data_IF_891375932796
#
_entry.id   IF_891375932796
#
_cell.length_a   1.000
_cell.length_b   1.000
_cell.length_c   1.000
_cell.angle_alpha   90.00
_cell.angle_beta   90.00
_cell.angle_gamma   90.00
#
_symmetry.space_group_name_H-M   'P 1'
#
loop_
_entity.id
_entity.type
_entity.pdbx_description
1 polymer ?
#
# COMPACT_ATOMS: atom_id res chain seq x y z
N UNK A 1 -80.49 4.32 -2.00
CA UNK A 1 -79.43 3.14 -1.77
C UNK A 1 -78.13 3.35 -2.33
N UNK A 2 -77.19 4.11 -2.11
CA UNK A 2 -75.88 4.59 -2.30
C UNK A 2 -74.62 2.91 -2.18
N UNK A 3 -73.99 2.74 -2.72
CA UNK A 3 -72.60 2.85 -2.99
C UNK A 3 -72.00 2.53 -4.16
N UNK A 4 -71.29 3.28 -4.74
CA UNK A 4 -70.18 3.20 -6.22
C UNK A 4 -69.43 2.27 -5.47
N UNK A 5 -68.82 1.59 -5.74
CA UNK A 5 -66.95 0.78 -5.57
C UNK A 5 -66.43 1.18 -6.84
N UNK A 6 -65.89 2.15 -6.94
CA UNK A 6 -64.76 3.00 -7.66
C UNK A 6 -63.35 1.52 -6.78
N UNK A 7 -62.67 0.69 -7.99
CA UNK A 7 -61.50 0.08 -7.34
C UNK A 7 -60.61 0.78 -7.97
N UNK A 8 -60.16 1.43 -7.21
CA UNK A 8 -58.54 2.28 -7.40
C UNK A 8 -57.47 1.20 -8.03
N UNK A 9 -57.42 0.86 -9.07
CA UNK A 9 -56.07 0.40 -9.37
C UNK A 9 -54.45 1.50 -8.64
N UNK A 10 -54.14 1.30 -8.20
CA UNK A 10 -52.86 1.90 -7.61
C UNK A 10 -51.55 0.81 -8.35
N UNK A 11 -50.84 1.53 -9.55
CA UNK A 11 -49.75 0.59 -9.79
C UNK A 11 -48.46 1.27 -8.96
N UNK A 12 -48.34 0.49 -8.46
CA UNK A 12 -46.74 0.43 -7.82
C UNK A 12 -45.84 0.07 -8.79
N UNK A 13 -45.01 1.01 -9.60
CA UNK A 13 -44.25 0.75 -10.45
C UNK A 13 -42.79 0.61 -9.22
N UNK A 14 -42.57 -0.60 -9.19
CA UNK A 14 -41.23 -0.43 -8.35
C UNK A 14 -40.06 -0.70 -9.42
N UNK A 15 -39.35 0.93 -9.26
CA UNK A 15 -38.14 1.03 -9.79
C UNK A 15 -37.51 0.07 -9.27
N UNK A 16 -37.24 -1.20 -9.81
CA UNK A 16 -35.40 -1.68 -9.35
C UNK A 16 -34.38 -0.69 -9.76
N UNK A 17 -34.02 0.13 -9.19
CA UNK A 17 -32.66 0.91 -9.05
C UNK A 17 -32.01 -0.06 -8.89
N UNK A 18 -30.74 -0.92 -10.34
CA UNK A 18 -30.07 -1.74 -10.10
C UNK A 18 -29.37 -1.04 -9.95
N UNK A 19 -28.38 -1.22 -8.44
CA UNK A 19 -27.65 -0.24 -7.58
C UNK A 19 -26.24 -1.26 -8.73
N UNK A 20 -25.89 -0.79 -9.86
CA UNK A 20 -24.52 -0.56 -10.82
C UNK A 20 -23.28 -0.52 -10.22
N UNK A 21 -22.65 -1.48 -9.76
CA UNK A 21 -21.36 -1.62 -9.03
C UNK A 21 -20.73 -1.35 -9.79
N UNK A 22 -19.97 0.22 -9.97
CA UNK A 22 -19.15 0.72 -10.78
C UNK A 22 -17.69 -0.17 -11.03
N UNK A 23 -17.46 -1.06 -11.48
CA UNK A 23 -15.89 -1.91 -11.56
C UNK A 23 -15.10 -1.09 -11.71
N UNK A 24 -13.84 -1.15 -11.52
CA UNK A 24 -12.43 -0.33 -12.09
C UNK A 24 -12.35 -0.47 -13.17
N UNK A 25 -11.52 0.50 -14.04
CA UNK A 25 -11.93 0.67 -15.27
C UNK A 25 -10.15 0.80 -15.71
N UNK A 26 -10.22 0.29 -16.51
CA UNK A 26 -8.55 1.09 -17.37
C UNK A 26 -8.76 2.16 -18.41
N UNK A 27 -8.20 2.80 -18.50
CA UNK A 27 -8.33 4.28 -19.18
C UNK A 27 -9.76 5.23 -18.51
N UNK A 28 -10.20 5.01 -17.29
CA UNK A 28 -11.23 5.69 -16.64
C UNK A 28 -11.14 7.13 -16.91
N UNK A 29 -10.02 7.65 -16.62
CA UNK A 29 -9.81 9.29 -17.05
C UNK A 29 -10.00 9.59 -18.32
N UNK A 30 -9.56 9.33 -19.55
CA UNK A 30 -9.40 9.44 -21.05
C UNK A 30 -10.43 10.45 -21.16
N UNK A 31 -11.91 10.35 -21.33
CA UNK A 31 -12.77 11.20 -21.43
C UNK A 31 -12.85 12.64 -20.34
N UNK A 32 -12.47 12.28 -19.26
CA UNK A 32 -12.95 13.61 -18.32
C UNK A 32 -11.93 14.25 -17.45
N UNK A 33 -10.45 13.75 -17.65
CA UNK A 33 -9.16 14.08 -17.54
C UNK A 33 -7.94 13.74 -18.16
N UNK A 34 -8.14 14.37 -19.87
CA UNK A 34 -7.06 13.96 -20.21
C UNK A 34 -5.57 14.19 -20.04
N UNK A 35 -4.68 13.45 -20.28
CA UNK A 35 -3.16 13.40 -20.01
C UNK A 35 -3.22 13.60 -18.33
N UNK A 36 -4.02 12.81 -17.17
CA UNK A 36 -3.96 12.75 -15.82
C UNK A 36 -2.52 12.15 -15.31
N UNK A 37 -2.75 10.97 -16.19
CA UNK A 37 -1.45 9.82 -15.73
C UNK A 37 0.12 10.42 -16.38
N UNK A 38 0.19 10.62 -17.42
CA UNK A 38 1.40 11.94 -17.37
C UNK A 38 1.89 12.30 -17.30
N UNK A 39 1.13 13.45 -16.39
CA UNK A 39 1.07 14.33 -15.31
C UNK A 39 1.39 14.02 -14.22
N UNK A 40 0.46 12.57 -13.32
CA UNK A 40 1.14 12.22 -12.00
C UNK A 40 2.54 11.67 -12.23
N UNK A 41 2.84 10.88 -13.61
CA UNK A 41 3.81 10.32 -13.65
C UNK A 41 5.17 11.40 -13.81
N UNK A 42 4.94 12.59 -14.11
CA UNK A 42 5.96 13.50 -14.53
C UNK A 42 6.16 14.16 -13.09
N UNK A 43 5.37 14.07 -12.05
CA UNK A 43 5.44 14.82 -10.87
C UNK A 43 6.19 13.88 -9.96
N UNK A 44 6.12 12.62 -9.93
CA UNK A 44 6.44 11.17 -9.17
C UNK A 44 8.16 11.08 -9.70
N UNK A 45 8.38 10.99 -11.56
CA UNK A 45 9.74 10.84 -11.51
C UNK A 45 10.40 12.44 -11.06
N UNK A 46 9.94 13.40 -11.22
CA UNK A 46 11.05 14.11 -10.71
C UNK A 46 11.02 14.29 -9.04
N UNK A 47 9.83 14.33 -8.65
CA UNK A 47 10.52 13.71 -6.98
C UNK A 47 11.73 12.39 -6.54
N UNK A 48 11.73 11.52 -7.70
CA UNK A 48 12.07 10.43 -6.92
C UNK A 48 14.02 10.74 -7.66
N UNK A 49 13.85 11.50 -8.56
CA UNK A 49 15.18 12.19 -9.11
C UNK A 49 15.68 13.01 -7.83
N UNK A 50 14.94 13.89 -7.71
CA UNK A 50 15.21 14.65 -6.15
C UNK A 50 15.43 14.12 -5.10
N UNK A 51 15.18 13.04 -4.71
CA UNK A 51 15.47 11.88 -3.08
C UNK A 51 14.44 10.31 -3.96
N UNK A 52 15.54 9.56 -3.96
CA UNK A 52 15.05 7.97 -4.28
C UNK A 52 14.14 7.56 -3.45
N UNK A 53 14.17 7.75 -2.14
CA UNK A 53 13.28 7.25 -1.21
C UNK A 53 11.81 7.77 -0.95
N UNK A 54 11.55 8.44 -2.13
CA UNK A 54 9.87 8.91 -2.28
C UNK A 54 9.04 6.98 -2.97
N UNK A 55 10.15 6.89 -3.39
CA UNK A 55 9.39 5.69 -4.88
C UNK A 55 9.07 4.71 -4.17
N UNK A 56 9.78 4.31 -2.47
CA UNK A 56 9.39 3.58 -1.27
C UNK A 56 8.38 3.91 -0.68
N UNK A 57 8.34 4.95 -0.33
CA UNK A 57 7.57 6.03 0.43
C UNK A 57 5.86 5.99 -0.30
N UNK A 58 5.96 6.14 -1.53
CA UNK A 58 4.78 6.22 -1.94
C UNK A 58 4.05 4.68 -2.66
N UNK A 59 5.03 3.51 -2.47
CA UNK A 59 4.88 2.20 -2.10
C UNK A 59 4.17 1.93 -1.53
N UNK A 60 4.54 2.13 -0.25
CA UNK A 60 3.99 1.50 1.33
C UNK A 60 3.42 2.17 1.35
N UNK A 61 2.74 3.49 1.26
CA UNK A 61 1.74 4.43 1.36
C UNK A 61 0.31 4.05 0.41
N UNK A 62 0.27 3.37 -0.97
CA UNK A 62 -0.39 2.84 -1.13
C UNK A 62 -0.42 1.85 -0.55
N UNK A 63 0.35 0.74 0.14
CA UNK A 63 0.31 -0.52 0.65
C UNK A 63 -0.49 -0.64 1.89
N UNK A 64 -0.13 0.17 2.95
CA UNK A 64 -1.44 1.23 3.35
C UNK A 64 -2.68 1.39 3.45
N UNK A 65 -2.65 2.45 2.45
CA UNK A 65 -3.96 2.51 2.36
C UNK A 65 -4.81 1.29 2.19
N UNK A 66 -4.63 0.27 1.11
CA UNK A 66 -5.37 -0.64 1.04
C UNK A 66 -5.65 -1.84 1.89
N UNK A 67 -4.78 -2.25 2.80
CA UNK A 67 -4.70 -2.41 3.68
C UNK A 67 -5.73 -2.22 4.75
N UNK A 68 -5.91 -1.02 5.31
CA UNK A 68 -6.79 -0.41 6.15
C UNK A 68 -7.64 0.58 5.24
N UNK A 69 -9.35 -0.20 6.20
CA UNK A 69 -10.12 0.01 5.33
C UNK A 69 -10.44 0.29 3.72
N UNK A 70 -9.74 -0.50 2.94
CA UNK A 70 -9.83 -0.35 1.54
C UNK A 70 -8.67 0.59 0.83
N UNK A 71 -8.40 0.12 -0.40
CA UNK A 71 -7.96 1.47 -1.10
C UNK A 71 -8.62 2.39 -1.51
N UNK A 72 -9.24 3.40 -0.44
CA UNK A 72 -10.01 4.46 -0.69
C UNK A 72 -9.32 5.86 0.30
N UNK A 73 -8.01 5.89 0.18
CA UNK A 73 -7.18 6.95 0.79
C UNK A 73 -7.31 7.45 2.36
N UNK A 74 -8.02 6.53 3.12
CA UNK A 74 -8.25 6.87 4.33
C UNK A 74 -7.06 7.20 4.92
N UNK A 75 -5.83 6.77 5.01
CA UNK A 75 -4.55 6.86 5.29
C UNK A 75 -3.98 8.33 5.13
N UNK A 76 -4.72 9.52 4.11
CA UNK A 76 -4.29 10.54 3.77
C UNK A 76 -4.87 11.74 4.89
N UNK A 77 -5.97 11.08 5.57
CA UNK A 77 -6.69 12.18 6.02
C UNK A 77 -5.96 12.82 7.32
N UNK A 78 -5.82 13.82 7.86
CA UNK A 78 -5.21 14.65 9.51
C UNK A 78 -6.36 14.49 10.33
N UNK A 79 -6.10 14.73 11.33
CA UNK A 79 -6.98 14.81 12.63
C UNK A 79 -7.30 15.71 12.38
N UNK A 80 -8.47 15.92 12.82
CA UNK A 80 -9.71 17.08 13.02
C UNK A 80 -10.32 17.10 14.65
N UNK A 81 -11.07 18.00 14.71
CA UNK A 81 -11.74 18.43 15.80
C UNK A 81 -13.17 17.50 16.14
N UNK A 82 -13.33 17.11 14.67
CA UNK A 82 -14.18 15.83 14.80
C UNK A 82 -13.67 14.39 14.92
N UNK A 83 -12.62 14.23 14.25
CA UNK A 83 -11.77 13.13 14.43
C UNK A 83 -10.58 13.26 14.72
N UNK A 84 -10.28 13.45 16.02
CA UNK A 84 -8.92 13.30 16.98
C UNK A 84 -8.18 12.31 16.81
N UNK A 85 -8.26 10.81 16.13
CA UNK A 85 -7.53 9.42 15.45
C UNK A 85 -7.50 8.95 14.61
N UNK A 86 -6.91 9.73 13.64
CA UNK A 86 -6.84 8.96 12.26
C UNK A 86 -6.19 7.87 11.81
N UNK A 87 -6.08 6.97 11.09
CA UNK A 87 -4.78 6.29 10.78
C UNK A 87 -2.87 6.66 10.86
N UNK A 88 -3.27 8.08 10.64
CA UNK A 88 -1.61 8.79 10.36
C UNK A 88 -1.47 8.89 11.94
N UNK A 89 -2.30 8.86 12.96
CA UNK A 89 -1.69 8.55 14.49
C UNK A 89 -1.32 7.04 14.91
N UNK A 90 -1.62 5.94 14.00
CA UNK A 90 -1.26 4.61 14.46
C UNK A 90 0.33 4.14 13.86
N UNK A 91 -0.03 4.40 12.43
CA UNK A 91 1.17 4.10 11.09
C UNK A 91 2.36 5.16 11.95
N UNK A 92 3.28 4.94 11.88
CA UNK A 92 4.27 6.19 11.43
C UNK A 92 5.19 6.28 10.19
N UNK A 93 4.02 6.62 9.46
CA UNK A 93 4.94 6.72 8.13
C UNK A 93 5.65 8.14 7.69
N UNK A 94 6.32 8.25 6.53
CA UNK A 94 7.35 9.63 6.54
C UNK A 94 6.24 10.25 6.01
N UNK A 95 5.98 11.92 6.81
CA UNK A 95 5.68 12.91 6.12
C UNK A 95 6.00 13.05 4.79
N UNK A 96 7.63 12.85 4.17
CA UNK A 96 7.34 13.17 2.78
C UNK A 96 6.41 12.16 1.58
N UNK A 97 6.11 11.03 2.04
CA UNK A 97 5.14 10.17 1.32
C UNK A 97 3.68 11.22 1.00
N UNK A 98 3.21 11.96 2.50
CA UNK A 98 2.20 12.36 2.47
C UNK A 98 2.01 13.92 1.67
N UNK A 99 3.14 14.31 1.55
CA UNK A 99 3.74 15.58 0.91
C UNK A 99 3.70 15.13 -0.26
N UNK A 100 4.57 14.01 -0.88
CA UNK A 100 4.17 13.86 -2.06
C UNK A 100 2.98 13.60 -2.75
N UNK A 101 2.09 12.54 -2.26
CA UNK A 101 0.72 12.92 -2.44
C UNK A 101 -0.08 14.23 -2.95
N UNK A 102 0.26 15.21 -2.13
CA UNK A 102 -0.52 16.89 -1.74
C UNK A 102 0.25 17.26 -3.20
N UNK A 103 1.38 16.74 -3.52
CA UNK A 103 2.61 18.00 -4.72
C UNK A 103 1.61 17.13 -6.22
N UNK A 104 1.23 15.65 -5.67
CA UNK A 104 0.94 15.26 -7.31
C UNK A 104 -0.91 15.85 -7.13
N UNK A 105 -1.58 15.52 -6.00
CA UNK A 105 -3.05 16.13 -6.31
C UNK A 105 -3.41 17.68 -6.85
N UNK A 106 -2.32 18.26 -6.57
CA UNK A 106 -2.22 19.86 -6.44
C UNK A 106 -1.65 20.33 -8.00
N UNK A 107 -0.88 19.00 -8.52
CA UNK A 107 -0.46 19.17 -9.98
C UNK A 107 -1.94 18.67 -11.19
N UNK A 108 -2.89 17.80 -10.36
CA UNK A 108 -4.12 16.77 -10.96
C UNK A 108 -5.13 17.89 -11.11
N UNK A 109 -5.29 18.83 -10.09
CA UNK A 109 -6.46 19.44 -9.66
C UNK A 109 -6.32 20.76 -10.39
N UNK A 110 -4.77 20.96 -11.07
CA UNK A 110 -4.45 22.05 -12.07
C UNK A 110 -5.59 22.13 -13.61
N UNK A 111 -4.87 20.51 -13.48
CA UNK A 111 -5.01 19.95 -14.87
C UNK A 111 -6.91 19.75 -15.26
N UNK A 112 -7.43 19.25 -14.28
CA UNK A 112 -8.87 19.14 -14.39
C UNK A 112 -8.85 18.87 -13.05
N UNK A 113 -10.01 20.00 -12.03
CA UNK A 113 -10.68 20.60 -11.13
C UNK A 113 -11.66 19.90 -10.65
N UNK A 114 -11.42 18.87 -9.62
CA UNK A 114 -12.30 17.75 -8.83
C UNK A 114 -12.62 16.54 -9.43
N UNK A 115 -12.07 16.11 -10.38
CA UNK A 115 -12.23 14.71 -11.68
C UNK A 115 -11.55 13.35 -10.95
N UNK A 116 -10.31 13.65 -10.21
CA UNK A 116 -9.83 12.50 -9.67
C UNK A 116 -9.60 11.85 -8.37
N UNK A 117 -9.91 10.98 -7.85
CA UNK A 117 -9.57 10.90 -6.77
C UNK A 117 -8.23 10.72 -6.22
N UNK A 118 -8.24 10.67 -4.60
CA UNK A 118 -6.95 11.36 -4.14
C UNK A 118 -6.49 9.06 -4.05
N UNK A 119 -7.34 8.50 -3.96
CA UNK A 119 -7.17 6.53 -3.91
C UNK A 119 -6.42 6.44 -5.17
N UNK A 120 -6.98 7.35 -6.56
CA UNK A 120 -6.43 6.84 -7.74
C UNK A 120 -4.73 7.59 -7.88
N UNK A 121 -5.17 8.56 -7.74
CA UNK A 121 -3.90 8.93 -6.74
C UNK A 121 -2.37 8.37 -6.78
N UNK A 122 -2.85 7.95 -5.14
CA UNK A 122 -2.30 6.97 -4.57
C UNK A 122 -1.39 5.39 -5.35
N UNK A 123 -2.63 4.87 -6.31
CA UNK A 123 -2.46 3.62 -7.14
C UNK A 123 -1.30 4.50 -7.98
N UNK A 124 -1.60 5.03 -9.03
CA UNK A 124 -1.12 5.38 -10.12
C UNK A 124 0.53 6.11 -9.60
N UNK A 125 0.38 6.59 -8.80
CA UNK A 125 1.94 7.20 -8.42
C UNK A 125 2.49 6.04 -7.32
N UNK A 126 2.34 5.08 -7.23
CA UNK A 126 2.86 3.56 -6.63
C UNK A 126 3.27 3.01 -8.03
N UNK A 127 2.32 2.96 -8.93
CA UNK A 127 2.74 2.38 -10.28
C UNK A 127 3.75 3.08 -10.99
N UNK A 128 3.93 4.79 -10.99
CA UNK A 128 4.89 4.98 -11.77
C UNK A 128 6.35 5.13 -10.59
N UNK A 129 5.62 4.93 -9.58
CA UNK A 129 7.39 5.37 -8.62
C UNK A 129 7.81 3.39 -8.94
N UNK A 130 7.16 2.16 -9.38
CA UNK A 130 7.29 1.07 -9.54
C UNK A 130 8.53 1.40 -10.98
N UNK A 131 7.94 1.98 -12.18
CA UNK A 131 8.36 2.46 -13.02
C UNK A 131 9.22 2.92 -13.33
N UNK A 132 9.96 4.15 -12.56
CA UNK A 132 10.97 4.86 -12.11
C UNK A 132 11.84 3.94 -11.48
N UNK A 133 11.31 3.55 -10.48
CA UNK A 133 12.50 2.70 -9.58
C UNK A 133 13.18 0.85 -10.50
N UNK A 134 12.20 0.34 -10.92
CA UNK A 134 12.33 -0.98 -11.31
C UNK A 134 12.16 -1.07 -13.06
N UNK A 135 12.00 -0.03 -13.35
CA UNK A 135 12.16 0.09 -15.06
C UNK A 135 10.71 -0.69 -15.26
N UNK A 136 10.12 -1.00 -15.09
CA UNK A 136 8.62 -1.68 -15.65
C UNK A 136 7.41 -1.11 -15.19
N UNK A 137 6.49 -1.50 -16.08
CA UNK A 137 5.25 -0.79 -16.11
C UNK A 137 3.98 -1.41 -16.28
N UNK A 138 2.98 -1.41 -15.66
CA UNK A 138 1.84 -2.14 -15.80
C UNK A 138 0.66 -0.74 -15.61
N UNK A 139 -0.38 -1.58 -16.40
CA UNK A 139 -1.88 -0.83 -16.75
C UNK A 139 -2.37 -0.81 -14.97
N UNK A 140 -2.81 0.22 -14.39
CA UNK A 140 -3.95 1.23 -13.22
C UNK A 140 -4.92 0.53 -13.59
N UNK A 141 -6.26 -0.37 -13.05
CA UNK A 141 -7.60 0.30 -13.48
C UNK A 141 -7.64 0.93 -12.26
N UNK A 142 -8.60 2.01 -12.87
CA UNK A 142 -9.06 3.05 -11.94
C UNK A 142 -10.73 3.89 -11.40
N UNK A 143 -11.15 4.49 -11.08
CA UNK A 143 -12.46 4.75 -10.52
C UNK A 143 -12.38 4.68 -9.30
N UNK A 144 -11.75 4.31 -8.18
CA UNK A 144 -12.05 4.61 -7.14
C UNK A 144 -12.20 5.99 -6.58
N UNK A 145 -13.24 6.06 -5.50
CA UNK A 145 -13.86 7.01 -4.40
C UNK A 145 -12.97 7.19 -3.56
N UNK A 146 -12.90 8.36 -2.70
CA UNK A 146 -12.64 8.90 -1.76
C UNK A 146 -13.02 8.48 -0.43
N UNK A 147 -12.65 7.29 0.41
CA UNK A 147 -12.94 7.43 2.33
C UNK A 147 -13.27 8.92 2.47
N UNK A 148 -14.57 8.55 3.49
CA UNK A 148 -14.85 9.98 4.80
C UNK A 148 -14.41 9.84 6.19
N UNK A 149 -14.14 8.31 6.58
CA UNK A 149 -13.59 7.75 7.77
C UNK A 149 -12.41 6.90 7.44
N UNK A 150 -11.17 7.50 8.63
CA UNK A 150 -9.87 6.83 9.31
C UNK A 150 -10.04 6.42 10.60
N UNK A 151 -9.64 5.73 10.87
CA UNK A 151 -9.61 5.66 12.35
C UNK A 151 -8.07 4.65 12.54
N UNK A 152 -7.12 4.98 13.60
CA UNK A 152 -6.26 4.51 14.55
C UNK A 152 -6.68 3.18 14.61
N UNK A 153 -7.71 2.56 15.08
CA UNK A 153 -8.12 1.54 15.70
C UNK A 153 -8.13 0.28 14.33
N UNK A 154 -8.64 0.88 12.90
CA UNK A 154 -8.36 -0.26 12.30
C UNK A 154 -7.48 -0.53 11.44
N UNK A 155 -6.18 0.23 11.60
CA UNK A 155 -4.91 0.22 12.04
C UNK A 155 -4.51 -1.51 12.55
N UNK A 156 -4.58 -1.47 13.77
CA UNK A 156 -4.41 -2.43 14.84
C UNK A 156 -5.08 -4.12 14.28
N UNK A 157 -6.13 -3.99 13.48
CA UNK A 157 -6.98 -5.27 12.87
C UNK A 157 -6.72 -5.53 11.83
N UNK A 158 -6.41 -4.26 10.96
CA UNK A 158 -5.81 -4.77 9.23
C UNK A 158 -4.52 -5.03 9.22
N UNK A 159 -3.88 -4.21 9.52
CA UNK A 159 -2.26 -4.19 9.17
C UNK A 159 -1.56 -5.78 9.75
N UNK A 160 -0.59 -6.02 8.74
CA UNK A 160 0.23 -7.52 9.14
C UNK A 160 1.79 -6.39 10.50
N UNK A 161 1.66 -7.15 10.96
CA UNK A 161 2.91 -6.91 11.83
C UNK A 161 4.35 -7.41 10.95
N UNK A 162 5.61 -6.52 11.22
CA UNK A 162 7.02 -7.12 10.85
C UNK A 162 7.10 -8.27 12.07
N UNK A 163 6.91 -8.46 13.25
CA UNK A 163 6.57 -9.81 14.34
C UNK A 163 5.97 -10.91 13.71
N UNK A 164 5.50 -11.15 12.60
CA UNK A 164 4.18 -11.60 12.28
C UNK A 164 5.40 -13.33 11.93
N UNK A 165 5.08 -14.66 12.36
CA UNK A 165 5.20 -15.35 11.92
C UNK A 165 4.38 -15.51 10.55
N UNK A 166 4.44 -16.74 9.50
CA UNK A 166 3.99 -16.99 7.93
C UNK A 166 3.03 -17.43 7.93
N UNK A 167 1.98 -18.14 9.12
CA UNK A 167 0.40 -18.46 8.86
C UNK A 167 -0.46 -17.25 9.37
N UNK A 168 0.18 -16.21 10.33
CA UNK A 168 -0.14 -14.91 10.40
C UNK A 168 0.16 -14.15 8.97
N UNK A 169 0.96 -14.54 8.48
CA UNK A 169 1.04 -13.25 7.29
C UNK A 169 0.14 -13.69 6.15
N UNK A 170 -0.24 -15.31 6.34
CA UNK A 170 -0.86 -15.81 4.91
C UNK A 170 -2.19 -15.58 5.52
N UNK A 171 -2.70 -15.48 6.77
CA UNK A 171 -4.10 -15.29 7.04
C UNK A 171 -4.72 -13.75 6.96
N UNK A 172 -3.08 -12.90 7.36
CA UNK A 172 -3.52 -11.88 6.87
C UNK A 172 -3.85 -11.53 5.73
N UNK A 173 -3.35 -11.84 4.28
CA UNK A 173 -3.09 -11.29 3.49
C UNK A 173 -4.66 -12.32 2.85
N UNK A 174 -4.82 -13.61 3.12
CA UNK A 174 -6.12 -14.17 2.87
C UNK A 174 -7.61 -13.38 2.96
N UNK A 175 -7.48 -12.46 3.94
CA UNK A 175 -8.61 -11.48 4.36
C UNK A 175 -8.49 -10.76 3.55
N UNK A 176 -7.75 -10.34 2.61
CA UNK A 176 -7.79 -9.17 1.44
C UNK A 176 -8.14 -9.78 0.33
N UNK A 177 -8.12 -11.25 0.01
CA UNK A 177 -8.27 -11.84 -0.85
C UNK A 177 -7.04 -12.08 -1.76
N UNK A 178 -5.96 -12.09 -0.89
CA UNK A 178 -4.40 -12.08 -1.34
C UNK A 178 -4.40 -13.67 -0.67
N UNK A 179 -3.45 -14.07 -2.09
CA UNK A 179 -2.92 -15.38 -1.87
C UNK A 179 -1.42 -15.60 -1.71
N UNK A 180 -0.69 -16.47 -0.96
CA UNK A 180 0.39 -16.65 -0.80
C UNK A 180 1.51 -16.36 -2.09
N UNK A 181 0.80 -16.73 -3.04
CA UNK A 181 1.84 -15.81 -4.33
C UNK A 181 1.92 -14.29 -3.92
N UNK A 182 0.80 -13.78 -3.65
CA UNK A 182 0.95 -11.94 -3.64
C UNK A 182 1.27 -11.54 -2.52
N UNK A 183 1.32 -12.56 -1.68
CA UNK A 183 2.25 -12.17 -0.06
C UNK A 183 3.68 -12.43 -0.57
N UNK A 184 4.01 -13.16 -1.41
CA UNK A 184 5.64 -13.71 -1.38
C UNK A 184 6.26 -12.62 -2.15
N UNK A 185 5.32 -11.99 -3.50
CA UNK A 185 5.92 -11.28 -4.64
C UNK A 185 5.74 -9.71 -3.99
N UNK A 186 4.47 -9.38 -3.34
CA UNK A 186 4.59 -7.72 -2.81
C UNK A 186 5.64 -7.90 -1.66
N UNK A 187 5.81 -8.98 -1.00
CA UNK A 187 7.07 -8.55 0.57
C UNK A 187 8.47 -7.91 -0.32
N UNK A 188 8.52 -8.61 -2.02
CA UNK A 188 9.60 -8.15 -2.88
C UNK A 188 9.45 -6.70 -2.77
N UNK A 189 8.84 -5.91 -2.45
CA UNK A 189 8.74 -4.08 -2.40
C UNK A 189 9.89 -3.88 -1.08
N UNK A 190 10.37 -4.29 -0.27
CA UNK A 190 11.30 -4.83 1.09
C UNK A 190 13.01 -4.54 0.78
N UNK A 191 12.97 -4.94 -1.22
CA UNK A 191 14.02 -4.69 -1.52
C UNK A 191 14.59 -3.22 -2.00
N UNK A 192 13.83 -2.28 -1.85
CA UNK A 192 13.87 -0.55 -1.07
C UNK A 192 13.23 -0.12 -0.04
N UNK A 193 14.10 0.92 0.06
CA UNK A 193 13.58 1.55 1.66
C UNK A 193 14.53 1.62 2.87
N UNK A 194 14.23 1.80 3.84
CA UNK A 194 14.39 1.78 5.19
C UNK A 194 13.35 1.77 6.25
N UNK A 195 13.94 0.54 7.48
CA UNK A 195 13.27 0.13 8.78
C UNK A 195 14.04 1.07 9.90
N UNK A 196 13.07 1.31 10.36
CA UNK A 196 13.67 1.46 11.75
C UNK A 196 14.01 0.56 12.93
N UNK A 197 15.30 0.55 13.84
CA UNK A 197 15.77 -0.72 14.44
C UNK A 197 14.20 -1.41 15.10
N UNK A 198 13.04 -0.42 15.60
CA UNK A 198 12.33 -1.20 16.39
C UNK A 198 11.26 -1.78 15.67
N UNK A 199 11.87 -2.05 14.61
CA UNK A 199 10.56 -3.59 13.56
C UNK A 199 11.49 -4.23 13.50
N UNK A 200 13.05 -4.62 14.02
CA UNK A 200 13.31 -5.95 14.19
C UNK A 200 14.29 -6.41 15.22
N UNK A 201 14.29 -5.05 15.92
CA UNK A 201 15.41 -5.82 17.16
C UNK A 201 14.86 -6.46 18.13
N UNK A 202 14.08 -7.10 17.91
CA UNK A 202 13.24 -8.37 18.39
C UNK A 202 14.28 -9.72 18.04
N UNK A 203 14.95 -9.95 16.79
CA UNK A 203 15.83 -10.80 16.29
C UNK A 203 17.37 -10.61 16.29
N UNK A 204 17.90 -9.78 17.19
CA UNK A 204 19.05 -8.98 17.60
C UNK A 204 19.57 -9.48 19.31
N UNK A 205 18.63 -9.16 19.78
CA UNK A 205 18.31 -9.04 21.43
C UNK A 205 16.96 -10.11 22.39
N UNK A 206 17.19 -10.18 23.36
CA UNK A 206 18.64 -10.56 24.04
C UNK A 206 19.85 -11.42 23.07
N UNK A 207 19.31 -12.65 22.10
CA UNK A 207 20.18 -13.58 21.17
C UNK A 207 19.52 -13.04 19.95
N UNK A 208 20.73 -13.43 19.06
CA UNK A 208 20.39 -13.18 17.62
C UNK A 208 19.17 -14.69 17.40
N UNK A 209 18.06 -14.26 16.86
CA UNK A 209 17.36 -14.98 15.63
C UNK A 209 18.18 -16.19 15.29
N UNK A 210 18.01 -17.70 15.39
CA UNK A 210 19.10 -18.56 14.69
C UNK A 210 18.95 -18.50 13.07
N UNK A 211 17.68 -17.62 12.10
CA UNK A 211 17.04 -17.43 11.22
C UNK A 211 17.64 -16.61 10.56
N UNK A 212 18.95 -15.61 11.22
CA UNK A 212 19.33 -14.63 10.81
C UNK A 212 20.86 -15.07 10.65
N UNK A 213 21.49 -14.63 9.45
CA UNK A 213 23.06 -14.57 9.76
C UNK A 213 24.10 -14.08 10.44
N UNK A 214 24.84 -14.58 11.06
CA UNK A 214 25.34 -14.08 12.39
C UNK A 214 26.44 -12.79 11.80
N UNK A 215 27.05 -12.57 10.77
CA UNK A 215 27.71 -11.71 10.45
C UNK A 215 27.14 -10.07 9.89
N UNK A 216 25.68 -11.06 9.62
CA UNK A 216 24.47 -9.47 9.42
C UNK A 216 23.96 -9.44 10.87
N UNK A 217 23.90 -10.05 11.69
CA UNK A 217 23.26 -9.25 12.46
C UNK A 217 24.44 -8.44 13.52
N UNK A 218 25.45 -8.95 12.98
CA UNK A 218 27.15 -8.08 14.10
C UNK A 218 26.73 -6.58 13.22
N UNK A 219 26.66 -6.19 12.00
CA UNK A 219 26.49 -4.96 11.02
C UNK A 219 25.50 -4.25 12.21
N UNK A 220 23.97 -5.52 11.96
CA UNK A 220 22.65 -4.90 12.72
C UNK A 220 23.03 -3.93 13.76
N UNK A 221 23.66 -4.64 14.84
CA UNK A 221 24.07 -4.36 16.09
C UNK A 221 24.86 -3.07 15.95
N UNK A 222 25.58 -2.66 15.24
CA UNK A 222 26.13 -1.17 15.21
C UNK A 222 25.33 -0.37 14.87
N UNK A 223 24.40 -0.44 14.20
CA UNK A 223 23.29 0.67 14.07
C UNK A 223 22.44 0.87 14.91
N UNK A 224 22.18 -0.76 15.98
CA UNK A 224 20.82 -0.69 16.41
C UNK A 224 21.31 -1.32 17.51
N UNK A 225 22.08 -1.03 18.64
CA UNK A 225 22.55 -1.49 19.32
C UNK A 225 21.71 -1.77 21.00
N UNK A 226 21.19 -2.67 21.80
CA UNK A 226 20.97 -2.89 22.64
C UNK A 226 21.15 -2.48 23.72
N UNK A 227 19.66 -2.96 25.04
CA UNK A 227 18.61 -3.90 24.84
C UNK A 227 17.09 -2.77 25.30
N UNK A 228 16.23 -3.02 24.89
CA UNK A 228 14.96 -2.07 25.44
C UNK A 228 15.03 -1.66 26.81
N UNK A 229 16.05 0.05 27.07
CA UNK A 229 15.78 0.71 28.48
C UNK A 229 15.38 2.14 27.54
N UNK A 230 15.17 2.89 28.38
CA UNK A 230 14.43 4.62 28.01
C UNK A 230 16.24 4.93 27.22
N UNK A 231 15.85 5.81 26.67
CA UNK A 231 17.10 6.37 25.46
C UNK A 231 17.56 5.26 24.70
N UNK A 232 17.10 4.44 23.88
CA UNK A 232 18.43 3.83 22.87
C UNK A 232 17.46 4.59 21.57
N UNK A 233 18.15 5.09 20.49
CA UNK A 233 18.03 5.94 19.16
C UNK A 233 17.49 5.20 18.71
N UNK A 234 15.99 5.18 18.24
CA UNK A 234 15.22 4.04 17.09
C UNK A 234 16.18 4.79 15.70
N UNK A 235 16.82 4.64 15.47
CA UNK A 235 17.69 4.88 13.86
C UNK A 235 17.20 4.03 12.90
N UNK A 236 17.76 4.50 11.44
CA UNK A 236 17.05 4.06 10.65
C UNK A 236 18.20 2.90 9.98
N UNK A 237 17.97 1.64 9.14
CA UNK A 237 18.49 0.77 8.65
C UNK A 237 17.88 0.94 6.75
N UNK A 238 18.57 0.58 6.21
CA UNK A 238 18.23 0.05 5.14
C UNK A 238 17.54 -1.49 4.65
N UNK A 239 16.47 -1.26 4.43
CA UNK A 239 15.77 -2.90 3.74
C UNK A 239 16.63 -3.81 3.70
N UNK A 240 17.33 -3.46 2.86
CA UNK A 240 18.46 -4.33 2.14
C UNK A 240 19.57 -4.65 2.50
N UNK A 241 20.22 -5.84 3.04
CA UNK A 241 21.68 -5.87 3.05
C UNK A 241 22.28 -5.88 2.24
N UNK A 242 22.08 -5.93 0.79
CA UNK A 242 23.19 -5.54 -0.64
C UNK A 242 22.09 -4.31 -1.07
N UNK A 243 22.05 -2.77 -0.56
CA UNK A 243 21.53 -1.89 -1.42
C UNK A 243 21.90 -1.80 -3.07
N UNK A 244 21.07 -1.49 -3.54
CA UNK A 244 20.93 -1.62 -4.79
C UNK A 244 20.53 -0.04 -5.45
N UNK A 245 20.94 0.73 -6.54
CA UNK A 245 19.79 1.98 -6.90
C UNK A 245 18.86 1.36 -7.79
N UNK A 246 18.46 -0.06 -7.53
CA UNK A 246 17.29 -0.16 -8.28
C UNK A 246 16.79 -0.98 -7.49
N UNK A 247 15.09 -1.08 -8.12
CA UNK A 247 13.98 -1.71 -7.13
C UNK A 247 13.82 -3.06 -8.28
N UNK A 248 15.00 -3.68 -7.67
CA UNK A 248 15.14 -5.50 -8.74
C UNK A 248 14.73 -6.72 -7.30
N UNK A 249 15.13 -7.82 -7.45
CA UNK A 249 14.73 -9.08 -6.98
C UNK A 249 15.85 -9.43 -5.87
N UNK A 250 16.29 -7.89 -5.36
CA UNK A 250 17.64 -8.62 -4.51
C UNK A 250 16.46 -9.18 -2.84
N UNK A 251 15.36 -8.44 -2.48
CA UNK A 251 15.11 -9.18 -1.21
C UNK A 251 15.42 -10.42 -0.91
N UNK A 252 14.99 -11.20 -2.49
CA UNK A 252 14.56 -12.89 -2.03
C UNK A 252 15.84 -13.13 -2.22
N UNK A 253 17.01 -12.85 -2.39
CA UNK A 253 18.67 -13.30 -2.48
C UNK A 253 18.82 -13.00 -1.37
N UNK A 254 18.69 -12.10 -0.32
CA UNK A 254 18.78 -11.92 0.81
C UNK A 254 17.72 -12.61 1.89
N UNK A 255 16.78 -13.04 1.24
CA UNK A 255 15.94 -14.05 2.32
C UNK A 255 16.23 -15.47 1.91
N UNK A 256 16.63 -16.22 1.31
CA UNK A 256 17.76 -17.04 1.16
C UNK A 256 19.19 -16.81 1.96
N UNK A 257 19.74 -15.94 1.64
CA UNK A 257 21.00 -15.52 2.41
C UNK A 257 20.89 -15.18 3.87
N UNK A 258 19.42 -15.28 4.42
CA UNK A 258 19.33 -14.94 5.91
C UNK A 258 19.60 -13.42 5.97
N UNK A 259 19.46 -13.11 5.51
CA UNK A 259 19.51 -11.35 5.69
C UNK A 259 18.89 -10.32 5.29
N UNK A 260 17.78 -10.51 5.81
CA UNK A 260 16.46 -9.79 5.94
C UNK A 260 16.46 -9.09 7.44
N UNK A 261 15.62 -8.21 7.22
CA UNK A 261 15.60 -7.33 8.66
C UNK A 261 13.90 -8.12 9.68
N UNK A 262 13.35 -8.14 8.79
CA UNK A 262 11.86 -8.58 9.58
C UNK A 262 11.40 -9.55 10.06
N UNK A 263 10.88 -9.69 11.22
CA UNK A 263 10.62 -11.36 11.53
C UNK A 263 9.81 -12.10 10.45
N UNK A 264 8.52 -10.90 9.79
CA UNK A 264 8.18 -11.26 8.97
C UNK A 264 8.99 -11.79 7.33
N UNK A 265 9.81 -11.52 7.39
CA UNK A 265 10.51 -11.26 6.12
C UNK A 265 11.33 -13.00 6.28
N UNK A 266 11.84 -13.13 7.07
CA UNK A 266 12.20 -14.54 7.47
C UNK A 266 11.30 -15.24 7.48
N UNK A 267 10.10 -15.22 8.21
CA UNK A 267 8.95 -16.21 8.05
C UNK A 267 8.77 -16.58 6.64
N UNK A 268 8.88 -16.24 5.54
CA UNK A 268 8.98 -16.48 4.62
C UNK A 268 9.57 -17.51 3.66
N UNK A 269 11.00 -17.97 4.12
CA UNK A 269 10.86 -18.95 4.40
C UNK A 269 11.21 -20.19 5.28
N UNK A 270 9.79 -20.30 6.24
CA UNK A 270 9.65 -21.19 7.11
C UNK A 270 8.58 -22.40 6.78
N UNK A 271 7.94 -21.94 5.38
CA UNK A 271 6.70 -23.21 4.72
C UNK A 271 7.46 -23.27 3.64
N UNK A 272 7.09 -24.56 3.11
CA UNK A 272 7.37 -25.21 1.75
C UNK A 272 7.23 -24.20 0.65
N UNK A 273 6.16 -24.04 1.01
CA UNK A 273 5.25 -23.32 -0.54
C UNK A 273 5.60 -21.66 -0.66
N UNK A 274 6.10 -21.30 0.38
CA UNK A 274 6.50 -19.86 0.50
C UNK A 274 8.00 -19.97 -0.22
N UNK A 275 8.69 -20.55 0.52
CA UNK A 275 9.94 -21.06 0.30
C UNK A 275 10.45 -21.19 -1.42
N UNK A 276 9.44 -22.19 -1.73
CA UNK A 276 9.49 -22.09 -3.26
C UNK A 276 9.82 -20.82 -3.79
N UNK A 277 8.50 -20.29 -4.01
CA UNK A 277 7.93 -18.90 -4.33
C UNK A 277 9.49 -17.80 -4.40
N UNK A 278 9.74 -17.93 -3.09
CA UNK A 278 11.23 -17.18 -2.56
C UNK A 278 12.39 -17.09 -3.82
N UNK A 279 12.71 -19.01 -3.84
CA UNK A 279 13.35 -18.88 -4.87
C UNK A 279 13.25 -18.50 -6.38
N UNK A 280 11.94 -19.47 -7.01
CA UNK A 280 11.86 -18.66 -7.97
C UNK A 280 11.98 -17.41 -8.38
N UNK A 281 11.45 -16.12 -7.34
CA UNK A 281 11.57 -14.37 -7.41
C UNK A 281 13.13 -14.58 -7.47
N UNK A 282 14.19 -15.35 -6.82
CA UNK A 282 15.23 -15.21 -6.43
C UNK A 282 15.84 -15.43 -8.07
N UNK A 283 15.59 -16.51 -8.75
CA UNK A 283 16.08 -16.81 -10.01
C UNK A 283 15.95 -16.19 -10.77
N UNK A 284 14.55 -15.80 -10.88
CA UNK A 284 13.98 -15.11 -11.86
C UNK A 284 13.27 -13.67 -11.83
N UNK A 285 14.81 -12.82 -12.20
CA UNK A 285 14.13 -10.80 -12.25
C UNK A 285 12.14 -10.78 -13.18
N UNK A 286 12.74 -11.26 -14.15
CA UNK A 286 11.34 -11.31 -15.06
C UNK A 286 10.38 -11.74 -14.54
N UNK A 287 10.07 -12.87 -14.00
CA UNK A 287 8.98 -13.79 -13.38
C UNK A 287 8.29 -12.71 -12.09
N UNK A 288 9.13 -12.40 -11.14
CA UNK A 288 8.82 -11.50 -10.15
C UNK A 288 8.45 -10.26 -10.49
N UNK A 289 8.62 -9.56 -11.25
CA UNK A 289 8.25 -8.23 -12.00
C UNK A 289 6.77 -8.69 -12.34
N UNK A 290 6.42 -9.66 -13.41
CA UNK A 290 5.39 -9.92 -13.84
C UNK A 290 4.05 -10.43 -12.40
N UNK A 291 4.72 -11.17 -11.57
CA UNK A 291 4.12 -11.48 -10.22
C UNK A 291 3.83 -10.12 -9.56
N UNK A 292 4.78 -9.30 -9.37
CA UNK A 292 4.56 -7.90 -8.71
C UNK A 292 3.70 -7.54 -9.31
N UNK A 293 3.49 -6.93 -10.53
CA UNK A 293 2.68 -6.55 -11.29
C UNK A 293 1.05 -7.13 -10.86
N UNK A 294 1.20 -7.59 -11.28
CA UNK A 294 -0.07 -8.91 -10.74
C UNK A 294 -0.67 -8.41 -9.23
N UNK A 295 0.12 -8.96 -8.67
CA UNK A 295 -0.53 -8.35 -7.16
C UNK A 295 -0.59 -7.22 -6.73
N UNK A 296 0.08 -6.21 -7.15
CA UNK A 296 0.02 -4.95 -6.68
C UNK A 296 -1.49 -4.31 -7.75
N UNK A 297 -2.01 -4.97 -8.92
CA UNK A 297 -3.33 -4.70 -9.56
C UNK A 297 -4.36 -5.53 -8.51
N UNK A 298 -4.16 -6.18 -7.92
CA UNK A 298 -5.10 -7.12 -7.00
C UNK A 298 -5.54 -6.32 -5.80
N UNK A 299 -4.09 -6.19 -5.37
CA UNK A 299 -4.26 -5.40 -4.05
C UNK A 299 -4.42 -4.12 -4.32
N UNK A 300 -4.98 -3.95 -5.14
CA UNK A 300 -5.65 -2.24 -5.46
C UNK A 300 -6.99 -2.33 -5.81
N UNK A 301 -7.36 -3.64 -5.95
CA UNK A 301 -9.42 -3.96 -5.56
C UNK A 301 -9.41 -4.32 -4.27
N UNK A 302 -8.83 -4.16 -3.48
CA UNK A 302 -9.65 -4.27 -2.29
C UNK A 302 -10.37 -3.52 -1.79
N UNK A 303 -11.54 -3.50 -1.59
CA UNK A 303 -12.86 -2.97 -0.35
C UNK A 303 -12.90 -1.18 -1.40
N UNK A 304 -12.31 -1.15 -2.48
CA UNK A 304 -12.78 -0.18 -2.94
C UNK A 304 -14.12 0.46 -3.05
N UNK A 305 -13.86 2.27 -2.86
CA UNK A 305 -15.86 2.65 -3.37
C UNK A 305 -15.52 2.87 -4.78
N UNK A 306 -16.79 3.02 -5.42
CA UNK A 306 -17.24 3.12 -6.73
C UNK A 306 -18.14 3.85 -7.28
N UNK A 307 -18.05 4.32 -8.20
CA UNK A 307 -20.19 5.33 -8.68
C UNK A 307 -20.10 6.35 -7.66
N UNK A 308 -20.92 6.18 -6.53
CA UNK A 308 -21.53 7.26 -6.09
C UNK A 308 -20.93 7.27 -4.08
N UNK A 309 -20.64 6.55 -4.21
CA UNK A 309 -19.93 5.84 -2.86
C UNK A 309 -18.42 6.92 -2.80
N UNK A 310 -18.50 7.45 -1.20
CA UNK A 310 -17.96 8.33 -0.80
C UNK A 310 -17.35 9.53 -2.38
N UNK A 311 -16.45 10.51 -1.89
CA UNK A 311 -16.07 11.57 -2.73
C UNK A 311 -14.94 11.55 -3.59
N UNK A 312 -15.04 12.96 -4.51
CA UNK A 312 -13.38 13.50 -4.84
C UNK A 312 -12.70 14.51 -3.81
N UNK A 313 -12.06 13.89 -3.34
CA UNK A 313 -11.50 15.36 -2.34
C UNK A 313 -11.01 16.04 -3.27
N UNK A 314 -10.93 16.93 -2.89
CA UNK A 314 -10.42 18.44 -3.63
C UNK A 314 -9.11 18.01 -2.78
N UNK A 315 -8.87 18.67 -1.80
CA UNK A 315 -7.50 17.75 -1.05
C UNK A 315 -7.54 16.81 -0.20
N UNK A 316 -6.39 16.25 -0.17
CA UNK A 316 -6.34 14.42 -0.29
C UNK A 316 -6.17 14.72 1.27
N UNK A 317 -6.00 15.67 2.33
CA UNK A 317 -5.38 15.55 3.54
C UNK A 317 -7.13 15.51 5.02
N UNK A 318 -8.38 16.20 3.81
CA UNK A 318 -9.71 16.43 4.35
C UNK A 318 -10.83 16.20 3.30
N UNK A 319 -11.69 15.76 4.36
CA UNK A 319 -13.11 15.79 3.95
C UNK A 319 -13.63 17.07 3.62
N UNK A 320 -14.44 16.69 2.08
CA UNK A 320 -15.08 18.04 1.75
C UNK A 320 -16.23 18.16 2.29
N UNK A 321 -16.60 19.74 2.33
CA UNK A 321 -17.27 20.28 2.76
C UNK A 321 -18.68 20.86 2.30
#
# INVERSE_FOLDING_TARGET
MTYRHQLLMVSLLATLMTMSSADLQYNFYDSSCQNVETTIRGVVHGMIDANSSVAAALIRLYFHDCFVMGCDASILLDPTSANGSPEKKAIPLAEAGYKAVDQIKAAVEALCPGKVSCADILALAARDAVLKSAGFYYNVPSGRRDGNVSTAFSVFTNMPSPFFGIDNLVASFARKNLNVDDLVALSGAHAIGVARCSGFTNRLYPNVDPTMDASYADKLKITCPGPPGRDVPDNLVNNSAVPSNTFDNQFFKNAIAKQVLFTSDAALMTRSDTAAKVAENANGLTTWKVRFAASMIKMGNIEVLTGAQGQIRKSCRVVNS
#
